data_IF_877127621015
#
_entry.id   IF_877127621015
#
_cell.length_a   1.000
_cell.length_b   1.000
_cell.length_c   1.000
_cell.angle_alpha   90.00
_cell.angle_beta   90.00
_cell.angle_gamma   90.00
#
_symmetry.space_group_name_H-M   'P 1'
#
loop_
_entity.id
_entity.type
_entity.pdbx_description
1 polymer ?
#
# COMPACT_ATOMS: atom_id res chain seq x y z
N UNK A 1 12.71 -8.30 -33.04
CA UNK A 1 12.39 -7.19 -32.66
C UNK A 1 12.20 -7.19 -31.82
N UNK A 2 12.51 -7.42 -31.92
CA UNK A 2 12.08 -6.95 -31.66
C UNK A 2 11.19 -6.39 -30.64
N UNK A 3 11.57 -6.05 -30.45
CA UNK A 3 10.55 -6.30 -29.95
C UNK A 3 10.26 -5.93 -29.52
N UNK A 4 9.96 -6.00 -29.26
CA UNK A 4 9.02 -5.65 -28.69
C UNK A 4 9.10 -5.28 -28.14
N UNK A 5 9.62 -5.59 -28.20
CA UNK A 5 9.06 -4.93 -27.95
C UNK A 5 8.08 -4.63 -27.59
N UNK A 6 8.23 -5.49 -27.59
CA UNK A 6 8.02 -5.21 -27.15
C UNK A 6 7.63 -4.51 -26.31
N UNK A 7 7.41 -4.89 -26.13
CA UNK A 7 6.90 -4.96 -25.80
C UNK A 7 6.08 -4.51 -25.43
N UNK A 8 6.15 -5.01 -25.40
CA UNK A 8 5.50 -4.40 -24.91
C UNK A 8 5.13 -4.03 -24.23
N UNK A 9 5.65 -4.56 -24.53
CA UNK A 9 4.61 -3.88 -23.91
C UNK A 9 3.64 -4.15 -23.25
N UNK A 10 4.21 -4.41 -22.97
CA UNK A 10 3.40 -3.92 -22.77
C UNK A 10 2.41 -3.83 -21.99
N UNK A 11 3.06 -4.09 -21.68
CA UNK A 11 2.48 -3.26 -21.07
C UNK A 11 2.00 -3.81 -20.48
N UNK A 12 1.77 -3.47 -21.21
CA UNK A 12 1.69 -3.44 -20.09
C UNK A 12 0.95 -3.52 -19.81
N UNK A 13 0.70 -3.17 -19.43
CA UNK A 13 0.50 -3.16 -19.20
C UNK A 13 -0.45 -3.41 -18.80
N UNK A 14 -0.45 -3.57 -18.85
CA UNK A 14 -0.89 -2.90 -18.36
C UNK A 14 -1.52 -3.55 -17.48
N UNK A 15 -1.52 -3.77 -16.93
CA UNK A 15 -1.72 -3.43 -16.66
C UNK A 15 -2.50 -3.70 -15.92
N UNK A 16 -1.85 -3.88 -16.15
CA UNK A 16 -2.23 -3.50 -15.27
C UNK A 16 -3.24 -3.35 -14.77
N UNK A 17 -2.66 -3.13 -14.78
CA UNK A 17 -3.19 -3.23 -14.31
C UNK A 17 -4.04 -3.33 -13.49
N UNK A 18 -5.05 -3.99 -13.54
CA UNK A 18 -6.00 -4.12 -12.65
C UNK A 18 -5.74 -4.41 -11.16
N UNK A 19 -4.36 -5.02 -11.15
CA UNK A 19 -3.75 -5.07 -9.92
C UNK A 19 -3.58 -4.07 -9.27
N UNK A 20 -4.19 -2.82 -9.55
CA UNK A 20 -3.93 -0.90 -8.74
C UNK A 20 -5.39 -1.36 -7.99
N UNK A 21 -6.48 -2.01 -8.41
CA UNK A 21 -8.06 -1.75 -7.34
C UNK A 21 -7.67 -2.44 -5.70
N UNK A 22 -7.89 -0.98 -5.51
CA UNK A 22 -7.67 -1.30 -3.79
C UNK A 22 -8.93 -0.35 -2.73
N UNK A 23 -9.19 -0.77 -2.06
CA UNK A 23 -10.53 0.05 -1.16
C UNK A 23 -10.02 1.62 -1.42
N UNK A 24 -10.51 2.83 -1.37
CA UNK A 24 -10.05 4.57 -1.27
C UNK A 24 -9.23 4.78 -2.28
N UNK A 25 -9.34 3.54 -3.79
CA UNK A 25 -8.28 4.27 -4.50
C UNK A 25 -8.98 5.64 -4.82
N UNK A 26 -10.18 5.94 -5.31
CA UNK A 26 -10.49 7.43 -5.69
C UNK A 26 -9.50 8.73 -4.97
N UNK A 27 -9.65 8.35 -3.70
CA UNK A 27 -8.55 9.19 -2.87
C UNK A 27 -7.13 9.51 -3.27
N UNK A 28 -7.29 8.30 -4.34
CA UNK A 28 -5.15 8.80 -4.83
C UNK A 28 -4.86 10.00 -5.16
N UNK A 29 -5.59 10.61 -5.88
CA UNK A 29 -5.42 12.01 -6.50
C UNK A 29 -4.89 12.68 -5.24
N UNK A 30 -5.45 12.60 -3.91
CA UNK A 30 -4.90 13.71 -2.90
C UNK A 30 -3.76 12.88 -2.20
N UNK A 31 -3.61 11.62 -2.83
CA UNK A 31 -1.41 11.46 -2.12
C UNK A 31 -0.73 12.03 -2.59
N UNK A 32 0.39 11.96 -2.30
CA UNK A 32 2.13 12.22 -2.94
C UNK A 32 2.62 10.76 -2.79
N UNK A 33 2.36 10.04 -1.94
CA UNK A 33 3.25 8.68 -2.13
C UNK A 33 2.23 7.67 -2.44
N UNK A 34 2.58 7.45 -3.86
CA UNK A 34 2.06 5.97 -4.37
C UNK A 34 1.77 5.00 -3.74
N UNK A 35 0.50 4.30 -3.80
CA UNK A 35 0.37 2.94 -3.29
C UNK A 35 1.46 2.07 -3.75
N UNK A 36 2.26 2.11 -4.78
CA UNK A 36 3.38 1.56 -4.95
C UNK A 36 5.02 1.62 -3.98
N UNK A 37 4.91 2.82 -3.65
CA UNK A 37 6.34 3.39 -2.67
C UNK A 37 5.36 2.73 -1.38
N UNK A 38 3.96 3.36 -0.75
CA UNK A 38 3.56 3.18 0.44
C UNK A 38 3.79 1.10 0.90
N UNK A 39 4.16 0.68 -0.33
CA UNK A 39 4.04 -0.98 -0.20
C UNK A 39 5.18 -1.25 0.56
N UNK A 40 6.22 -0.53 -0.23
CA UNK A 40 7.60 -0.83 -0.21
C UNK A 40 8.12 -0.14 1.42
N UNK A 41 7.50 1.26 1.74
CA UNK A 41 8.18 1.43 3.27
C UNK A 41 6.66 0.27 4.30
N UNK A 42 5.57 -0.04 3.77
CA UNK A 42 5.41 -0.69 4.65
C UNK A 42 5.90 -2.07 4.85
N UNK A 43 6.44 -2.94 3.55
CA UNK A 43 7.29 -3.89 4.22
C UNK A 43 8.78 -3.60 4.35
N UNK A 44 9.00 -2.56 4.66
CA UNK A 44 10.35 -2.07 5.25
C UNK A 44 10.10 -2.18 6.59
N UNK A 45 9.19 -1.47 7.12
CA UNK A 45 8.73 -1.46 8.55
C UNK A 45 8.12 -3.06 9.06
N UNK A 46 7.85 -3.86 8.28
CA UNK A 46 6.94 -5.18 8.63
C UNK A 46 7.32 -6.06 7.54
N UNK A 47 8.15 -7.00 7.35
CA UNK A 47 8.46 -7.96 6.43
C UNK A 47 7.47 -9.44 6.40
N UNK A 48 7.20 -9.36 5.25
CA UNK A 48 5.95 -10.25 5.23
C UNK A 48 4.81 -10.28 3.74
N UNK A 49 3.97 -10.60 4.04
CA UNK A 49 3.00 -10.55 3.02
C UNK A 49 1.73 -9.42 3.27
N UNK A 50 1.83 -8.39 2.14
CA UNK A 50 0.63 -7.91 1.95
C UNK A 50 -0.87 -8.62 1.77
N UNK A 51 -1.70 -8.71 2.58
CA UNK A 51 -3.16 -9.48 2.35
C UNK A 51 -4.16 -8.68 1.96
N UNK A 52 -3.78 -6.94 2.66
CA UNK A 52 -5.03 -6.18 2.51
C UNK A 52 -4.38 -4.99 2.28
N UNK A 53 -5.22 -4.04 1.96
CA UNK A 53 -4.70 -2.55 1.61
C UNK A 53 -6.07 -1.78 1.45
N UNK A 54 -6.00 -0.50 1.63
CA UNK A 54 -6.31 0.54 1.25
C UNK A 54 -5.91 2.03 2.09
N UNK A 55 -6.78 2.93 1.02
CA UNK A 55 -6.15 4.51 1.25
C UNK A 55 -7.71 4.79 2.08
N UNK A 56 -7.03 5.42 2.96
CA UNK A 56 -8.58 6.32 3.90
C UNK A 56 -7.92 7.37 4.80
N UNK A 57 -8.94 8.08 4.75
CA UNK A 57 -9.00 9.18 5.59
C UNK A 57 -9.13 8.99 7.25
N UNK A 58 -8.03 9.42 7.94
CA UNK A 58 -7.96 8.62 9.48
C UNK A 58 -7.08 9.98 10.15
N UNK A 59 -7.50 10.16 11.36
CA UNK A 59 -6.74 11.32 12.17
C UNK A 59 -5.27 10.48 12.27
N UNK A 60 -4.09 11.66 12.07
CA UNK A 60 -2.98 11.80 12.37
C UNK A 60 -2.39 11.85 11.25
N UNK A 61 -0.87 11.79 11.14
CA UNK A 61 0.20 12.43 10.14
C UNK A 61 -0.67 13.53 9.42
N UNK A 62 -1.27 13.38 8.18
CA UNK A 62 -1.18 14.24 7.34
C UNK A 62 -3.33 14.34 7.31
N UNK A 63 -3.38 13.41 8.22
CA UNK A 63 -4.94 13.00 7.85
C UNK A 63 -5.63 11.69 6.62
N UNK A 64 -4.42 11.38 5.90
CA UNK A 64 -5.01 10.52 4.78
C UNK A 64 -3.53 9.60 4.38
N UNK A 65 -4.03 8.25 4.87
CA UNK A 65 -3.05 7.29 5.01
C UNK A 65 -3.62 5.73 4.22
N UNK A 66 -2.55 5.65 4.01
CA UNK A 66 -2.44 4.18 3.09
C UNK A 66 -2.29 3.11 4.35
N UNK A 67 -3.55 1.84 4.48
CA UNK A 67 -3.42 1.05 5.89
C UNK A 67 -2.87 -0.47 5.28
N UNK A 68 -2.02 -1.39 5.36
CA UNK A 68 -1.86 -2.64 5.28
C UNK A 68 -2.14 -3.89 6.31
N UNK A 69 -2.85 -4.72 5.67
CA UNK A 69 -2.75 -6.09 6.75
C UNK A 69 -1.28 -6.65 6.30
N UNK A 70 -0.46 -6.87 6.90
CA UNK A 70 0.79 -7.87 6.63
C UNK A 70 0.66 -9.21 7.43
N UNK A 71 0.78 -9.88 6.82
CA UNK A 71 0.85 -11.26 7.33
C UNK A 71 2.50 -12.06 7.58
N UNK A 72 3.06 -11.90 8.06
CA UNK A 72 4.27 -12.52 9.00
C UNK A 72 4.38 -13.42 9.74
N UNK A 73 4.84 -14.76 9.75
CA UNK A 73 4.68 -15.67 10.55
C UNK A 73 3.32 -15.92 11.28
N UNK A 74 2.31 -15.93 9.99
CA UNK A 74 1.05 -16.45 10.61
C UNK A 74 0.24 -15.70 11.91
N UNK A 75 1.16 -14.34 11.56
CA UNK A 75 0.16 -13.21 12.46
C UNK A 75 0.03 -11.90 11.71
N UNK A 76 -1.21 -11.95 11.56
CA UNK A 76 -1.38 -10.04 10.90
C UNK A 76 -0.90 -9.17 11.83
N UNK A 77 0.01 -8.33 10.60
CA UNK A 77 -0.05 -6.88 11.58
C UNK A 77 -0.61 -5.85 10.89
N UNK A 78 -1.02 -4.73 11.13
CA UNK A 78 -1.66 -3.42 10.50
C UNK A 78 -0.59 -2.23 10.22
N UNK A 79 -0.02 -1.91 9.58
CA UNK A 79 1.12 -1.01 9.04
C UNK A 79 0.49 -0.03 8.56
N UNK A 80 0.41 1.33 8.92
CA UNK A 80 -0.41 2.62 8.26
C UNK A 80 1.27 3.57 7.62
N UNK A 81 0.78 4.06 6.50
CA UNK A 81 1.64 5.19 5.73
C UNK A 81 1.23 5.84 5.77
N UNK A 82 1.83 7.02 5.92
CA UNK A 82 1.19 8.51 5.91
C UNK A 82 1.25 8.88 3.84
N UNK A 83 0.13 9.04 3.78
CA UNK A 83 0.00 9.13 2.38
C UNK A 83 0.23 10.47 1.71
N UNK A 84 0.96 11.31 2.64
CA UNK A 84 1.65 12.59 1.90
C UNK A 84 2.74 12.82 2.21
N UNK A 85 3.66 12.03 3.37
CA UNK A 85 4.69 12.15 3.73
C UNK A 85 5.59 10.68 3.84
N UNK A 86 4.75 9.77 3.57
CA UNK A 86 5.33 8.41 3.92
C UNK A 86 5.89 7.96 5.13
N UNK A 87 5.13 8.42 6.09
CA UNK A 87 5.68 8.59 7.55
C UNK A 87 5.49 7.19 7.75
N UNK A 88 5.77 6.31 8.41
CA UNK A 88 4.95 5.19 9.06
C UNK A 88 4.47 5.79 10.60
N UNK A 89 2.95 5.31 10.82
CA UNK A 89 2.09 6.13 11.69
C UNK A 89 1.65 4.90 12.25
N UNK A 90 1.65 3.53 11.96
CA UNK A 90 1.09 2.28 12.77
C UNK A 90 1.94 1.17 12.79
N UNK A 91 2.34 0.33 13.65
CA UNK A 91 2.97 -0.93 12.89
C UNK A 91 2.54 -1.76 14.22
N UNK A 92 1.46 -2.46 14.02
CA UNK A 92 0.64 -3.15 15.28
C UNK A 92 0.23 -4.79 15.06
N UNK A 93 0.67 -5.69 16.31
CA UNK A 93 -0.38 -6.38 15.62
C UNK A 93 -1.74 -6.49 15.90
N UNK A 94 -2.20 -7.05 14.85
CA UNK A 94 -3.80 -6.85 14.54
C UNK A 94 -4.70 -7.38 16.10
N UNK A 95 -5.74 -6.61 16.48
CA UNK A 95 -6.45 -7.29 17.79
C UNK A 95 -5.61 -7.20 19.00
N UNK A 96 -4.48 -6.60 18.73
CA UNK A 96 -3.67 -6.45 19.95
C UNK A 96 -3.83 -4.23 20.82
N UNK A 97 -5.29 -4.36 19.95
CA UNK A 97 -5.50 -2.77 20.12
C UNK A 97 -6.78 -3.18 21.30
N UNK A 98 -6.60 -2.28 22.67
CA UNK A 98 -7.50 -2.51 23.78
C UNK A 98 -8.91 -2.06 23.43
N UNK A 99 -9.57 -1.20 22.64
CA UNK A 99 -10.39 -1.01 22.75
C UNK A 99 -11.34 -1.50 21.76
#
# INVERSE_FOLDING_TARGET
MRYHAGCFALVALGYATGAAAYTGEELAQKAKVTIDQARSIALKARHGTITDEELEREKGGSGLRYSFDIKSNKVIYEVGVDARTGKVLENVREGAHPD
#
